data_IF_700218150001
#
_entry.id   IF_700218150001
#
_cell.length_a   1.000
_cell.length_b   1.000
_cell.length_c   1.000
_cell.angle_alpha   90.00
_cell.angle_beta   90.00
_cell.angle_gamma   90.00
#
_symmetry.space_group_name_H-M   'P 1'
#
loop_
_entity.id
_entity.type
_entity.pdbx_description
1 polymer ?
#
# COMPACT_ATOMS: atom_id res chain seq x y z
N UNK A 1 -8.82 17.04 -31.64
CA UNK A 1 -9.40 15.91 -30.91
C UNK A 1 -8.99 15.81 -29.25
N UNK A 2 -9.78 15.70 -28.70
CA UNK A 2 -9.89 15.37 -26.91
C UNK A 2 -8.25 14.40 -26.52
N UNK A 3 -7.59 15.22 -25.77
CA UNK A 3 -6.45 13.97 -24.96
C UNK A 3 -7.12 13.36 -24.33
N UNK A 4 -6.48 11.85 -23.99
CA UNK A 4 -6.66 10.80 -23.68
C UNK A 4 -6.88 10.96 -22.08
N UNK A 5 -7.45 10.57 -21.35
CA UNK A 5 -7.04 10.68 -19.52
C UNK A 5 -7.36 9.23 -19.26
N UNK A 6 -6.29 8.55 -18.45
CA UNK A 6 -5.99 6.91 -17.76
C UNK A 6 -6.22 7.48 -16.17
N UNK A 7 -7.22 6.41 -15.54
CA UNK A 7 -7.03 6.58 -14.09
C UNK A 7 -5.89 5.08 -13.47
N UNK A 8 -5.33 5.31 -12.36
CA UNK A 8 -4.44 4.13 -12.06
C UNK A 8 -3.94 4.56 -11.02
N UNK A 9 -3.19 3.31 -10.33
CA UNK A 9 -2.18 3.68 -9.28
C UNK A 9 -0.79 3.28 -9.22
N UNK A 10 -0.22 4.02 -8.28
CA UNK A 10 1.33 4.21 -8.43
C UNK A 10 1.70 2.80 -7.92
N UNK A 11 2.64 2.37 -8.60
CA UNK A 11 3.84 0.78 -8.24
C UNK A 11 5.15 1.88 -7.71
N UNK A 12 5.78 2.66 -8.11
CA UNK A 12 6.92 2.86 -7.93
C UNK A 12 7.25 4.36 -8.55
N UNK A 13 7.85 5.25 -7.57
CA UNK A 13 8.04 6.92 -7.58
C UNK A 13 9.94 6.51 -6.90
N UNK A 14 10.69 5.32 -7.87
CA UNK A 14 11.90 5.00 -7.41
C UNK A 14 13.03 6.05 -8.57
N UNK A 15 12.34 7.00 -9.79
CA UNK A 15 12.77 7.41 -10.13
C UNK A 15 12.67 8.81 -10.56
N UNK A 16 13.53 9.83 -10.54
CA UNK A 16 13.42 11.29 -10.53
C UNK A 16 12.49 11.85 -11.65
N UNK A 17 11.37 12.57 -11.02
CA UNK A 17 10.56 13.36 -11.49
C UNK A 17 9.59 12.20 -12.66
N UNK A 18 9.39 11.33 -12.35
CA UNK A 18 9.00 9.88 -12.78
C UNK A 18 8.38 8.99 -11.93
N UNK A 19 6.82 8.92 -12.50
CA UNK A 19 5.98 7.87 -12.00
C UNK A 19 5.86 6.63 -12.43
N UNK A 20 5.81 5.28 -11.98
CA UNK A 20 5.41 4.31 -12.46
C UNK A 20 4.18 3.98 -12.32
N UNK A 21 2.58 4.35 -13.41
CA UNK A 21 1.64 3.78 -12.84
C UNK A 21 1.06 2.65 -13.51
N UNK A 22 0.00 1.71 -12.98
CA UNK A 22 -0.31 0.44 -13.14
C UNK A 22 -2.05 1.39 -13.39
N UNK A 23 -2.65 0.73 -14.53
CA UNK A 23 -3.88 1.21 -15.47
C UNK A 23 -4.11 -0.03 -15.94
N UNK A 24 -5.18 -0.28 -15.13
CA UNK A 24 -6.50 -2.01 -15.18
C UNK A 24 -7.24 -1.03 -16.61
N UNK A 25 -8.16 -1.61 -17.15
CA UNK A 25 -9.10 -1.74 -18.14
C UNK A 25 -9.57 -3.19 -18.25
N UNK A 26 -10.78 -2.99 -18.12
CA UNK A 26 -11.49 -4.23 -18.42
C UNK A 26 -12.02 -4.33 -20.00
N UNK A 27 -12.12 -5.66 -20.79
CA UNK A 27 -12.44 -5.35 -22.07
C UNK A 27 -13.06 -6.97 -22.50
N UNK A 28 -14.00 -6.72 -23.37
CA UNK A 28 -14.98 -8.39 -23.66
C UNK A 28 -13.97 -9.05 -24.81
N UNK A 29 -13.73 -10.34 -23.98
CA UNK A 29 -12.92 -10.98 -25.11
C UNK A 29 -14.07 -10.94 -26.81
N UNK A 30 -13.66 -11.11 -27.75
CA UNK A 30 -14.40 -10.81 -28.84
C UNK A 30 -15.01 -12.08 -29.24
N UNK A 31 -14.64 -13.00 -29.19
CA UNK A 31 -15.20 -14.76 -29.22
C UNK A 31 -16.23 -15.16 -28.24
N UNK A 32 -15.15 -15.29 -27.29
CA UNK A 32 -15.95 -15.26 -25.70
C UNK A 32 -16.96 -15.02 -24.96
N UNK A 33 -17.18 -13.81 -25.46
CA UNK A 33 -17.66 -12.66 -24.69
C UNK A 33 -17.67 -12.29 -22.92
N UNK A 34 -16.54 -13.28 -22.69
CA UNK A 34 -16.20 -12.75 -21.05
C UNK A 34 -15.48 -11.81 -20.67
N UNK A 35 -15.62 -10.42 -19.32
CA UNK A 35 -14.64 -9.54 -19.57
C UNK A 35 -13.40 -9.99 -18.88
N UNK A 36 -12.56 -9.69 -19.58
CA UNK A 36 -10.88 -10.04 -19.04
C UNK A 36 -10.59 -8.62 -18.44
N UNK A 37 -9.87 -8.39 -17.50
CA UNK A 37 -8.97 -7.05 -17.04
C UNK A 37 -7.65 -7.44 -17.40
N UNK A 38 -7.19 -6.50 -18.18
CA UNK A 38 -6.50 -5.76 -18.83
C UNK A 38 -5.16 -4.90 -18.43
N UNK A 39 -4.10 -5.17 -17.88
CA UNK A 39 -2.85 -4.12 -17.27
C UNK A 39 -2.19 -3.60 -17.73
N UNK A 40 -1.96 -2.47 -18.03
CA UNK A 40 -0.55 -1.85 -18.52
C UNK A 40 0.22 -0.73 -17.53
N UNK A 41 1.53 -0.61 -17.59
CA UNK A 41 2.27 0.27 -16.86
C UNK A 41 2.97 1.15 -17.73
N UNK A 42 2.51 2.41 -17.07
CA UNK A 42 2.68 3.63 -17.93
C UNK A 42 3.63 4.53 -16.91
N UNK A 43 4.49 5.06 -17.75
CA UNK A 43 5.54 6.15 -17.23
C UNK A 43 4.88 7.50 -17.38
N UNK A 44 4.48 8.02 -16.74
CA UNK A 44 4.11 9.81 -16.00
C UNK A 44 5.28 10.49 -15.63
N UNK A 45 5.19 11.86 -16.43
CA UNK A 45 5.96 12.62 -15.79
C UNK A 45 5.14 13.44 -14.38
N UNK A 46 5.67 13.62 -13.59
CA UNK A 46 6.05 14.79 -12.15
C UNK A 46 6.63 15.50 -12.16
N UNK A 47 7.08 16.47 -11.99
CA UNK A 47 7.68 17.77 -12.15
C UNK A 47 8.48 17.75 -10.57
N UNK A 48 6.79 17.83 -9.04
CA UNK A 48 7.21 17.62 -8.25
C UNK A 48 7.86 16.85 -7.28
N UNK A 49 7.72 15.47 -7.87
CA UNK A 49 7.99 14.20 -6.74
C UNK A 49 7.11 13.81 -5.95
N UNK A 50 5.59 14.74 -5.74
CA UNK A 50 4.38 14.38 -5.10
C UNK A 50 3.76 13.17 -5.10
N UNK A 51 3.58 12.40 -5.91
CA UNK A 51 2.99 11.13 -5.97
C UNK A 51 3.44 10.39 -5.07
N UNK A 52 2.99 9.65 -4.15
CA UNK A 52 3.57 8.01 -3.35
C UNK A 52 2.92 7.05 -3.87
N UNK A 53 3.73 6.23 -3.46
CA UNK A 53 3.71 4.75 -4.16
C UNK A 53 1.97 4.15 -3.45
N UNK A 54 1.56 3.69 -4.79
CA UNK A 54 -0.08 3.07 -3.80
C UNK A 54 -0.74 4.06 -4.16
N UNK A 55 -0.67 5.33 -4.67
CA UNK A 55 -1.74 6.70 -4.86
C UNK A 55 -2.57 6.11 -6.03
N UNK A 56 -4.10 6.88 -5.93
CA UNK A 56 -4.77 6.79 -6.94
C UNK A 56 -4.99 7.91 -8.15
N UNK A 57 -3.81 7.93 -9.27
CA UNK A 57 -4.06 8.87 -9.41
C UNK A 57 -4.48 9.06 -11.47
N UNK A 58 -4.70 10.12 -11.68
CA UNK A 58 -5.17 10.40 -13.20
C UNK A 58 -4.12 10.67 -14.16
N UNK A 59 -3.33 10.16 -15.42
CA UNK A 59 -3.03 10.66 -16.38
C UNK A 59 -3.10 10.76 -17.35
N UNK A 60 -2.62 11.63 -17.92
CA UNK A 60 -3.21 12.72 -19.55
C UNK A 60 -2.10 12.35 -20.57
N UNK A 61 -2.43 12.17 -21.80
CA UNK A 61 -1.29 11.88 -22.91
C UNK A 61 -1.03 13.58 -22.88
N UNK A 62 0.37 13.09 -23.30
CA UNK A 62 1.40 14.70 -23.78
C UNK A 62 2.48 14.56 -24.40
N UNK A 63 3.10 15.68 -24.80
CA UNK A 63 4.14 15.02 -25.81
C UNK A 63 5.22 14.10 -25.55
N UNK A 64 6.08 13.76 -26.18
CA UNK A 64 7.10 12.84 -25.85
C UNK A 64 8.03 13.79 -24.81
N UNK A 65 8.71 13.03 -23.87
CA UNK A 65 9.18 13.88 -22.79
C UNK A 65 10.62 12.83 -22.36
N UNK A 66 10.25 11.57 -22.92
CA UNK A 66 11.55 10.64 -23.00
C UNK A 66 11.94 9.25 -24.03
N UNK A 67 12.43 8.42 -24.01
CA UNK A 67 11.88 7.06 -24.67
C UNK A 67 10.62 6.62 -24.38
N UNK A 68 10.53 6.53 -22.96
CA UNK A 68 8.79 6.25 -22.92
C UNK A 68 8.15 6.78 -22.18
N UNK A 69 8.34 7.92 -21.78
CA UNK A 69 7.27 8.63 -20.56
C UNK A 69 6.52 9.75 -21.90
N UNK A 70 5.36 9.36 -21.92
CA UNK A 70 4.72 10.35 -22.84
C UNK A 70 3.43 10.47 -22.13
N UNK A 71 3.06 10.49 -20.96
CA UNK A 71 2.13 11.13 -20.15
C UNK A 71 2.94 11.77 -19.16
N UNK A 72 1.43 12.62 -18.57
CA UNK A 72 1.67 13.96 -17.47
C UNK A 72 0.74 13.47 -16.58
N UNK A 73 1.21 13.61 -15.18
CA UNK A 73 0.23 13.34 -14.17
C UNK A 73 -0.93 14.38 -13.93
N UNK A 74 -1.62 13.93 -14.21
CA UNK A 74 -3.27 15.24 -13.70
C UNK A 74 -3.28 15.43 -11.98
N UNK A 75 -3.00 16.72 -11.04
CA UNK A 75 -3.30 16.42 -10.01
C UNK A 75 -4.75 17.01 -9.80
N UNK A 76 -5.94 16.24 -9.66
CA UNK A 76 -7.15 16.28 -10.07
C UNK A 76 -7.24 16.65 -8.07
N UNK A 77 -7.47 17.60 -7.25
CA UNK A 77 -8.00 18.63 -6.40
C UNK A 77 -8.82 17.64 -5.87
N UNK A 78 -8.86 16.27 -5.13
CA UNK A 78 -10.06 15.86 -4.40
C UNK A 78 -9.11 16.36 -3.20
N UNK A 79 -9.88 17.48 -2.83
CA UNK A 79 -10.54 17.86 -1.46
C UNK A 79 -10.99 17.00 -0.52
N UNK A 80 -9.84 16.51 0.42
CA UNK A 80 -10.95 15.70 1.75
C UNK A 80 -12.34 16.46 1.84
N UNK A 81 -13.16 15.51 2.05
CA UNK A 81 -14.07 16.03 2.51
C UNK A 81 -13.76 15.58 4.29
N UNK A 82 -13.89 16.96 5.20
CA UNK A 82 -13.51 16.29 6.60
C UNK A 82 -14.45 15.25 6.99
N UNK A 83 -14.10 14.13 7.84
CA UNK A 83 -15.11 13.74 8.90
C UNK A 83 -16.02 14.38 9.35
N UNK A 84 -17.03 14.83 9.12
CA UNK A 84 -18.11 15.68 9.93
C UNK A 84 -18.45 14.99 11.02
N UNK A 85 -17.50 15.74 11.95
CA UNK A 85 -17.88 16.27 13.65
C UNK A 85 -18.71 14.83 14.01
N UNK A 86 -18.65 14.17 14.97
CA UNK A 86 -18.95 13.53 15.94
C UNK A 86 -18.04 13.33 17.47
N UNK A 87 -17.73 14.28 17.68
CA UNK A 87 -16.70 14.58 18.66
C UNK A 87 -17.69 15.25 20.37
N UNK A 88 -19.33 15.02 20.32
CA UNK A 88 -19.67 15.39 21.09
C UNK A 88 -20.79 14.15 21.98
N UNK A 89 -20.35 13.12 22.19
CA UNK A 89 -20.71 12.19 23.35
C UNK A 89 -19.51 11.55 24.01
N UNK A 90 -19.35 12.94 24.92
CA UNK A 90 -18.87 12.53 26.74
C UNK A 90 -19.85 14.04 26.99
N UNK A 91 -19.58 13.71 28.49
CA UNK A 91 -20.42 14.95 29.11
C UNK A 91 -21.54 15.41 29.38
N UNK A 92 -22.99 13.84 29.21
CA UNK A 92 -23.89 14.77 30.19
C UNK A 92 -24.02 13.54 30.90
N UNK A 93 -24.06 13.18 32.21
CA UNK A 93 -23.78 12.18 32.89
C UNK A 93 -24.55 12.38 34.27
N UNK A 94 -25.89 12.88 34.42
CA UNK A 94 -26.20 13.31 35.91
C UNK A 94 -27.30 12.58 35.88
N UNK A 95 -27.85 11.62 37.06
CA UNK A 95 -29.26 11.18 37.49
C UNK A 95 -30.11 10.70 36.67
N UNK A 96 -30.25 9.07 36.55
CA UNK A 96 -31.64 8.46 36.84
C UNK A 96 -30.85 7.64 38.07
N UNK A 97 -31.58 7.50 39.62
CA UNK A 97 -31.15 6.04 40.25
C UNK A 97 -31.92 4.67 40.18
N UNK A 98 -31.28 3.75 41.25
CA UNK A 98 -31.93 3.15 42.12
C UNK A 98 -31.54 1.43 41.68
N UNK A 99 -30.58 0.90 42.92
CA UNK A 99 -31.05 -0.62 42.79
C UNK A 99 -30.29 -1.54 42.17
N UNK A 100 -29.47 -2.56 42.65
CA UNK A 100 -29.17 -3.10 44.15
C UNK A 100 -28.91 -4.61 44.55
N UNK A 101 -28.18 -4.84 45.03
CA UNK A 101 -27.70 -6.13 45.75
C UNK A 101 -26.28 -7.51 44.73
N UNK A 102 -25.72 -7.64 45.95
CA UNK A 102 -25.12 -8.65 46.54
C UNK A 102 -23.73 -9.17 45.97
N UNK A 103 -22.42 -9.41 46.97
CA UNK A 103 -21.62 -10.51 46.89
C UNK A 103 -21.92 -11.68 47.16
N UNK A 104 -21.01 -12.65 46.93
CA UNK A 104 -19.99 -13.18 47.27
C UNK A 104 -18.59 -14.10 46.72
N UNK A 105 -17.38 -13.57 46.90
CA UNK A 105 -16.15 -14.46 46.51
C UNK A 105 -16.94 -16.52 46.66
N UNK A 106 -15.79 -17.27 46.26
CA UNK A 106 -14.45 -17.82 45.90
C UNK A 106 -13.46 -18.60 45.20
N UNK A 107 -11.98 -18.68 45.37
CA UNK A 107 -11.09 -19.43 45.24
C UNK A 107 -10.64 -20.72 44.19
N UNK A 108 -9.60 -20.97 44.12
CA UNK A 108 -8.38 -22.03 43.19
C UNK A 108 -8.55 -22.18 42.17
N UNK A 109 -7.19 -22.52 41.23
CA UNK A 109 -6.17 -22.89 42.09
C UNK A 109 -5.26 -23.48 40.78
N UNK A 110 -3.58 -24.15 41.31
CA UNK A 110 -2.54 -24.69 40.52
C UNK A 110 -1.84 -23.89 38.57
N UNK A 111 -0.77 -24.30 38.10
CA UNK A 111 0.18 -25.24 38.55
C UNK A 111 0.43 -25.59 37.02
N UNK A 112 1.41 -25.95 36.50
CA UNK A 112 3.03 -26.26 37.09
C UNK A 112 4.05 -26.51 36.23
N UNK A 113 4.99 -26.34 35.82
CA UNK A 113 6.69 -26.63 34.82
C UNK A 113 6.02 -26.35 33.78
N UNK A 114 7.39 -26.33 32.91
CA UNK A 114 8.98 -27.03 32.98
C UNK A 114 9.77 -26.46 31.70
N UNK A 115 10.86 -26.31 31.37
CA UNK A 115 12.34 -25.82 31.10
C UNK A 115 13.15 -25.94 29.88
N UNK A 116 13.65 -25.24 29.79
CA UNK A 116 14.90 -25.26 28.49
C UNK A 116 14.71 -25.95 26.82
N UNK A 117 15.13 -25.52 25.66
CA UNK A 117 17.00 -24.90 25.77
C UNK A 117 17.04 -23.54 24.46
N UNK A 118 17.67 -22.63 24.90
CA UNK A 118 18.34 -21.81 23.36
C UNK A 118 19.62 -22.58 23.16
N UNK A 119 19.75 -22.71 21.86
CA UNK A 119 21.26 -22.72 21.02
C UNK A 119 21.86 -22.00 19.71
N UNK A 120 21.97 -20.86 20.06
CA UNK A 120 22.60 -20.09 18.51
C UNK A 120 23.65 -20.82 18.08
N UNK A 121 24.06 -20.98 16.86
CA UNK A 121 25.24 -21.68 16.55
C UNK A 121 25.93 -21.34 14.79
N UNK A 122 26.86 -19.94 14.76
CA UNK A 122 27.54 -19.69 13.97
C UNK A 122 28.74 -20.24 14.15
N UNK A 123 30.17 -20.34 13.03
CA UNK A 123 30.93 -20.02 12.84
C UNK A 123 31.13 -19.97 11.04
N UNK A 124 31.79 -19.26 10.88
CA UNK A 124 32.37 -19.14 9.29
C UNK A 124 33.22 -20.02 9.03
N UNK A 125 33.49 -19.95 7.31
CA UNK A 125 34.81 -20.93 6.74
C UNK A 125 34.61 -19.87 5.53
N UNK A 126 35.29 -19.40 5.23
CA UNK A 126 36.69 -18.69 4.72
C UNK A 126 36.42 -19.18 3.01
N UNK A 127 37.39 -18.16 2.48
CA UNK A 127 37.74 -17.93 1.47
C UNK A 127 38.91 -19.02 0.86
N UNK A 128 38.71 -20.07 -0.53
CA UNK A 128 40.10 -20.54 -1.35
C UNK A 128 39.96 -20.15 -2.67
N UNK A 129 40.73 -19.28 -3.06
CA UNK A 129 41.37 -18.56 -4.04
C UNK A 129 41.98 -19.95 -4.41
N UNK A 130 42.03 -20.64 -5.96
CA UNK A 130 42.94 -21.11 -5.98
C UNK A 130 43.44 -20.80 -7.99
N UNK A 131 44.17 -19.97 -8.23
CA UNK A 131 44.79 -19.93 -9.74
C UNK A 131 45.09 -21.12 -10.22
N UNK A 132 44.63 -21.72 -11.42
CA UNK A 132 45.49 -22.29 -12.76
C UNK A 132 46.19 -21.34 -13.56
N UNK A 133 47.40 -21.45 -13.88
CA UNK A 133 48.50 -21.02 -14.57
C UNK A 133 48.70 -21.90 -15.74
N UNK A 134 49.44 -21.08 -16.79
CA UNK A 134 49.67 -21.56 -18.01
C UNK A 134 49.51 -23.37 -18.45
N UNK A 135 48.85 -23.36 -19.82
CA UNK A 135 49.30 -23.92 -21.34
C UNK A 135 48.54 -23.40 -22.32
#
# INVERSE_FOLDING_TARGET
MPRRILEGNVISTKTNKTVTVLVERRYMHPVYKKYIKSTQKFTAHDESNSCQDGERVQIIECRPISKTKRWAVLRDGKESIPPTNNEKRKLTAKNAPAKGKAEPKPAAAAGKAEEKKPKAKKPAAEKKSKAKKDA
#
